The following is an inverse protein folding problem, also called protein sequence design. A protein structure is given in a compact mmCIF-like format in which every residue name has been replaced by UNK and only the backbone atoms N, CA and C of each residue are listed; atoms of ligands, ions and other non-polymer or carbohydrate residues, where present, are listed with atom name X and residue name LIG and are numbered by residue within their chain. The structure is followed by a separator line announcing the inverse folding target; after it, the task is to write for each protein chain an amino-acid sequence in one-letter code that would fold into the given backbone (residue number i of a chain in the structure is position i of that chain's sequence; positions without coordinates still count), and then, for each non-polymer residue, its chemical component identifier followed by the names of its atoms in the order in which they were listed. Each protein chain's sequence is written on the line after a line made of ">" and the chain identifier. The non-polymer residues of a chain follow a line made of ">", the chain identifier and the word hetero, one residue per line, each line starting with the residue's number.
data_IF_061904124080
#
_entry.id   IF_061904124080
#
_cell.length_a   1.000
_cell.length_b   1.000
_cell.length_c   1.000
_cell.angle_alpha   90.00
_cell.angle_beta   90.00
_cell.angle_gamma   90.00
#
_symmetry.space_group_name_H-M   'P 1'
#
loop_
_entity.id
_entity.type
_entity.pdbx_description
1 polymer ?
#
# COMPACT_ATOMS: atom_id res chain seq x y z
N UNK A 1 43.34 -47.88 43.85
CA UNK A 1 42.21 -47.17 42.33
C UNK A 1 41.45 -46.70 42.52
N UNK A 2 41.97 -45.55 42.15
CA UNK A 2 42.06 -43.98 41.14
C UNK A 2 40.02 -44.39 40.91
N UNK A 3 39.39 -43.13 40.65
CA UNK A 3 39.22 -42.19 40.39
C UNK A 3 38.78 -41.09 41.64
N UNK A 4 39.24 -39.82 40.82
CA UNK A 4 39.29 -38.20 41.96
C UNK A 4 38.21 -38.27 40.74
N UNK A 5 36.53 -37.31 41.37
CA UNK A 5 37.12 -35.64 40.95
C UNK A 5 35.90 -34.90 41.46
N UNK A 6 35.56 -34.02 41.98
CA UNK A 6 35.21 -33.06 42.48
C UNK A 6 34.69 -32.24 41.22
N UNK A 7 33.71 -31.44 40.68
CA UNK A 7 33.33 -29.86 40.65
C UNK A 7 31.62 -29.43 40.41
N UNK A 8 32.26 -28.43 41.01
CA UNK A 8 30.87 -27.78 41.24
C UNK A 8 30.33 -26.76 40.47
N UNK A 9 29.09 -26.64 40.07
CA UNK A 9 28.80 -24.55 39.41
C UNK A 9 28.76 -24.71 38.07
N UNK A 10 27.71 -24.72 37.21
CA UNK A 10 27.91 -23.55 36.39
C UNK A 10 26.14 -23.33 35.69
N UNK A 11 25.50 -22.34 36.67
CA UNK A 11 24.03 -21.85 35.64
C UNK A 11 24.87 -20.59 35.10
N UNK A 12 24.48 -21.28 33.45
CA UNK A 12 24.87 -20.07 32.61
C UNK A 12 24.11 -20.59 31.23
N UNK A 13 23.51 -19.85 30.53
CA UNK A 13 23.15 -19.28 28.98
C UNK A 13 21.59 -19.78 29.04
N UNK A 14 20.42 -19.62 29.58
CA UNK A 14 19.72 -19.27 29.02
C UNK A 14 19.98 -17.80 27.66
N UNK A 15 19.78 -18.04 26.29
CA UNK A 15 20.40 -17.17 25.44
C UNK A 15 19.20 -16.43 25.03
N UNK A 16 19.68 -14.90 25.76
CA UNK A 16 18.45 -14.17 24.99
C UNK A 16 18.56 -13.61 23.73
N UNK A 17 17.62 -14.59 23.05
CA UNK A 17 17.87 -14.07 21.67
C UNK A 17 17.17 -12.45 21.72
N UNK A 18 17.89 -12.07 21.40
CA UNK A 18 17.11 -10.76 20.93
C UNK A 18 15.68 -10.68 20.36
N UNK A 19 14.66 -10.33 20.59
CA UNK A 19 13.35 -10.35 19.96
C UNK A 19 13.40 -9.37 19.01
N UNK A 20 14.27 -9.85 17.63
CA UNK A 20 14.03 -8.65 16.27
C UNK A 20 12.57 -8.52 16.59
N UNK A 21 12.29 -7.32 16.94
CA UNK A 21 11.15 -6.57 16.71
C UNK A 21 10.62 -6.61 15.40
N UNK A 22 9.48 -7.10 15.40
CA UNK A 22 9.25 -6.81 13.74
C UNK A 22 8.61 -5.53 13.26
N UNK A 23 9.44 -5.30 12.52
CA UNK A 23 8.40 -3.45 12.06
C UNK A 23 7.50 -3.40 11.95
N UNK A 24 6.31 -3.05 12.04
CA UNK A 24 4.96 -3.41 12.19
C UNK A 24 4.86 -2.62 11.24
N UNK A 25 4.47 -3.24 9.56
CA UNK A 25 4.76 -2.64 8.10
C UNK A 25 2.83 -2.03 8.15
N UNK A 26 3.10 -1.15 8.07
CA UNK A 26 2.22 -0.01 7.81
C UNK A 26 1.60 -0.20 6.54
N UNK A 27 0.45 0.08 6.10
CA UNK A 27 -0.62 0.40 4.84
C UNK A 27 -0.62 1.80 4.35
N UNK A 28 -0.08 2.11 3.10
CA UNK A 28 -0.21 3.12 2.38
C UNK A 28 -1.23 3.53 1.50
N UNK A 29 -2.62 4.13 1.78
CA UNK A 29 -3.34 4.18 1.03
C UNK A 29 -3.07 4.99 -0.28
N UNK A 30 -3.30 4.33 -1.21
CA UNK A 30 -3.51 5.04 -2.50
C UNK A 30 -4.65 5.17 -3.21
N UNK A 31 -5.46 5.93 -3.65
CA UNK A 31 -6.23 6.76 -4.48
C UNK A 31 -5.97 6.65 -5.57
N UNK A 32 -7.28 6.10 -6.61
CA UNK A 32 -7.08 6.32 -8.01
C UNK A 32 -8.24 7.16 -8.64
N UNK A 33 -8.51 7.79 -9.32
CA UNK A 33 -10.10 8.02 -10.40
C UNK A 33 -9.70 7.93 -11.36
N UNK A 34 -10.04 6.84 -12.06
CA UNK A 34 -9.60 6.70 -13.37
C UNK A 34 -11.52 6.21 -14.11
N UNK A 35 -11.34 6.81 -15.70
CA UNK A 35 -12.71 6.35 -16.50
C UNK A 35 -12.60 4.90 -17.13
N UNK A 36 -12.86 4.13 -15.69
CA UNK A 36 -12.92 2.44 -16.19
C UNK A 36 -14.46 2.23 -17.00
N UNK A 37 -15.30 3.19 -17.04
CA UNK A 37 -16.43 3.18 -17.50
C UNK A 37 -16.66 4.69 -18.34
N UNK A 38 -17.23 4.66 -19.47
CA UNK A 38 -18.04 5.61 -20.52
C UNK A 38 -17.07 5.62 -21.96
N UNK A 39 -16.80 6.27 -22.61
CA UNK A 39 -16.49 6.44 -23.15
C UNK A 39 -14.88 6.26 -23.81
N UNK A 40 -14.38 6.53 -22.57
CA UNK A 40 -12.18 6.77 -23.08
C UNK A 40 -11.95 5.44 -22.93
N UNK A 41 -10.90 5.05 -23.75
CA UNK A 41 -10.18 3.47 -23.73
C UNK A 41 -8.96 4.01 -22.98
N UNK A 42 -8.82 4.53 -22.15
CA UNK A 42 -7.97 5.18 -21.10
C UNK A 42 -7.69 4.21 -19.93
N UNK A 43 -9.14 4.67 -19.14
CA UNK A 43 -9.21 4.04 -17.85
C UNK A 43 -9.08 2.23 -17.08
N UNK A 44 -9.17 1.14 -18.64
CA UNK A 44 -9.58 -0.11 -18.31
C UNK A 44 -7.67 -0.65 -18.23
N UNK A 45 -7.28 -0.03 -19.25
CA UNK A 45 -5.92 -0.63 -19.16
C UNK A 45 -5.29 0.15 -18.08
N UNK A 46 -5.50 1.81 -17.36
CA UNK A 46 -4.52 2.07 -16.51
C UNK A 46 -5.11 1.22 -15.58
N UNK A 47 -6.36 0.81 -14.89
CA UNK A 47 -6.69 0.37 -13.48
C UNK A 47 -5.95 -0.82 -13.61
N UNK A 48 -6.07 -1.90 -14.87
CA UNK A 48 -5.37 -3.24 -14.60
C UNK A 48 -3.78 -3.05 -14.63
N UNK A 49 -3.88 -2.10 -14.66
CA UNK A 49 -1.87 -1.78 -14.50
C UNK A 49 -1.26 -1.38 -12.86
N UNK A 50 -2.30 -0.48 -12.23
CA UNK A 50 -2.70 -0.31 -11.45
C UNK A 50 -2.81 -1.22 -10.58
N UNK A 51 -3.63 -2.48 -10.57
CA UNK A 51 -3.75 -3.50 -9.48
C UNK A 51 -2.67 -4.33 -9.89
N UNK A 52 -2.27 -4.82 -10.73
CA UNK A 52 -1.32 -5.98 -10.94
C UNK A 52 -0.04 -5.25 -10.83
N UNK A 53 0.17 -4.11 -10.60
CA UNK A 53 2.05 -3.00 -10.21
C UNK A 53 1.43 -3.59 -8.51
N UNK A 54 0.21 -3.25 -8.09
CA UNK A 54 -0.06 -2.64 -6.47
C UNK A 54 0.10 -4.65 -5.79
N UNK A 55 -0.62 -5.82 -6.42
CA UNK A 55 -0.32 -6.64 -6.26
C UNK A 55 1.27 -7.42 -6.36
N UNK A 56 1.90 -7.02 -7.31
CA UNK A 56 3.53 -7.19 -7.25
C UNK A 56 4.02 -6.86 -6.46
N UNK A 57 4.18 -5.18 -6.29
CA UNK A 57 4.97 -4.73 -5.68
C UNK A 57 4.64 -5.42 -3.98
N UNK A 58 3.39 -5.69 -3.38
CA UNK A 58 3.00 -6.07 -2.48
C UNK A 58 3.41 -7.33 -1.84
N UNK A 59 3.26 -8.30 -2.82
CA UNK A 59 4.21 -10.00 -3.10
C UNK A 59 6.16 -9.60 -2.74
N UNK A 60 6.49 -8.65 -2.92
CA UNK A 60 8.11 -8.11 -3.09
C UNK A 60 7.98 -7.37 -1.87
N UNK A 61 7.07 -7.32 -0.82
CA UNK A 61 7.26 -6.70 0.77
C UNK A 61 6.44 -5.28 0.60
N UNK A 62 6.19 -4.82 -0.46
CA UNK A 62 5.68 -3.49 -0.46
C UNK A 62 6.79 -2.61 -0.94
N UNK A 63 6.63 -1.47 0.04
CA UNK A 63 7.15 0.04 -0.35
C UNK A 63 8.00 0.22 0.83
N UNK A 64 9.18 -0.03 0.97
CA UNK A 64 9.94 -0.04 2.24
C UNK A 64 9.00 -0.50 3.60
N UNK A 65 9.16 -1.77 3.36
CA UNK A 65 8.10 -2.79 4.31
C UNK A 65 6.67 -2.39 4.42
N UNK A 66 6.28 -1.78 3.69
CA UNK A 66 4.61 -1.14 3.66
C UNK A 66 4.36 -1.46 2.63
N UNK A 67 2.86 -2.54 3.21
CA UNK A 67 2.01 -2.82 1.86
C UNK A 67 1.12 -1.60 1.16
N UNK A 68 0.46 -1.69 0.63
CA UNK A 68 -0.17 -0.72 -0.37
C UNK A 68 -1.60 -1.22 -0.34
N UNK A 69 -2.79 -0.26 0.12
CA UNK A 69 -3.98 -0.24 -0.66
C UNK A 69 -4.19 0.52 -1.60
N UNK A 70 -4.74 0.08 -2.72
CA UNK A 70 -5.51 0.55 -3.94
C UNK A 70 -6.74 0.99 -3.52
N UNK A 71 -7.39 2.00 -3.75
CA UNK A 71 -8.87 2.62 -3.60
C UNK A 71 -8.91 2.93 -5.18
N UNK A 72 -9.52 2.51 -6.13
CA UNK A 72 -10.09 3.07 -7.34
C UNK A 72 -11.16 3.07 -7.42
N UNK A 73 -11.82 4.71 -8.02
CA UNK A 73 -12.89 5.33 -7.96
C UNK A 73 -13.25 5.34 -9.85
N UNK A 74 -14.27 4.73 -10.31
CA UNK A 74 -14.36 5.28 -11.74
C UNK A 74 -15.32 6.22 -11.90
N UNK A 75 -14.66 7.24 -12.28
CA UNK A 75 -15.67 8.56 -13.09
C UNK A 75 -16.38 8.49 -14.02
N UNK A 76 -16.33 7.24 -14.69
CA UNK A 76 -16.69 7.38 -16.47
C UNK A 76 -16.44 8.19 -17.23
N UNK A 77 -15.27 9.25 -16.89
CA UNK A 77 -14.66 10.02 -17.70
C UNK A 77 -15.59 11.64 -17.31
N UNK A 78 -16.42 11.66 -15.93
CA UNK A 78 -17.18 12.91 -15.96
C UNK A 78 -16.44 13.27 -14.59
N UNK A 79 -16.00 14.70 -14.95
CA UNK A 79 -16.01 15.46 -14.54
C UNK A 79 -16.18 15.89 -13.07
N UNK A 80 -17.63 16.36 -12.76
CA UNK A 80 -17.90 16.38 -11.43
C UNK A 80 -18.02 15.16 -10.91
N UNK A 81 -17.78 13.89 -10.87
CA UNK A 81 -17.91 12.25 -10.58
C UNK A 81 -16.09 12.77 -9.65
N UNK A 82 -15.14 13.25 -10.71
CA UNK A 82 -14.01 13.36 -10.59
C UNK A 82 -13.66 14.26 -9.25
N UNK A 83 -14.37 15.42 -9.29
CA UNK A 83 -13.88 15.91 -8.37
C UNK A 83 -14.75 15.60 -7.04
N UNK A 84 -15.58 15.17 -7.41
CA UNK A 84 -16.56 14.09 -6.03
C UNK A 84 -15.88 13.41 -4.95
N UNK A 85 -15.16 12.39 -6.27
CA UNK A 85 -14.33 11.10 -6.19
C UNK A 85 -12.90 11.51 -5.25
N UNK A 86 -12.38 12.35 -5.59
CA UNK A 86 -11.17 13.32 -5.35
C UNK A 86 -11.23 13.94 -3.66
N UNK A 87 -12.49 14.24 -3.64
CA UNK A 87 -13.32 14.96 -1.94
C UNK A 87 -12.98 13.79 -0.98
N UNK A 88 -13.72 12.68 -1.39
CA UNK A 88 -13.83 11.29 -0.95
C UNK A 88 -12.47 10.74 -0.92
N UNK A 89 -11.59 10.89 -1.52
CA UNK A 89 -9.93 10.12 -1.60
C UNK A 89 -9.56 11.08 -0.29
N UNK A 90 -9.52 11.95 -0.06
CA UNK A 90 -9.03 12.86 0.56
C UNK A 90 -9.56 13.04 2.15
N UNK A 91 -10.75 13.17 2.52
CA UNK A 91 -11.39 13.59 3.40
C UNK A 91 -11.73 12.20 3.99
N UNK A 92 -12.28 11.29 3.44
CA UNK A 92 -13.24 9.82 3.87
C UNK A 92 -11.75 8.84 4.29
N UNK A 93 -11.34 8.72 2.85
CA UNK A 93 -10.35 7.61 2.86
C UNK A 93 -8.93 7.71 3.06
N UNK A 94 -8.34 9.29 3.36
CA UNK A 94 -7.36 9.84 3.88
C UNK A 94 -6.50 9.50 3.18
N UNK A 95 -6.44 8.63 1.78
CA UNK A 95 -4.90 8.39 0.92
C UNK A 95 -4.06 9.19 0.74
N UNK A 96 -3.01 8.57 0.54
CA UNK A 96 -1.26 9.38 0.72
C UNK A 96 -1.48 9.91 -0.45
N UNK A 97 -1.80 9.41 -1.15
CA UNK A 97 -1.87 10.07 -2.79
C UNK A 97 -2.81 9.55 -4.07
N UNK A 98 -3.16 10.21 -4.90
CA UNK A 98 -3.81 10.45 -5.79
C UNK A 98 -3.56 10.18 -7.01
N UNK A 99 -3.69 9.10 -8.17
CA UNK A 99 -3.18 8.70 -9.36
C UNK A 99 -4.77 9.08 -10.43
N UNK A 100 -4.40 9.66 -11.31
CA UNK A 100 -5.26 10.32 -12.58
C UNK A 100 -5.39 11.82 -12.10
N UNK A 101 -6.71 12.11 -12.82
CA UNK A 101 -7.98 11.51 -13.38
C UNK A 101 -7.15 11.47 -15.07
N UNK A 102 -8.31 9.86 -15.63
CA UNK A 102 -7.50 9.60 -17.00
C UNK A 102 -7.73 10.39 -17.96
N UNK A 103 -8.50 11.64 -17.69
CA UNK A 103 -8.69 12.76 -19.17
C UNK A 103 -8.32 14.08 -18.29
N UNK A 104 -8.00 15.20 -19.40
CA UNK A 104 -7.76 16.56 -19.06
C UNK A 104 -8.71 16.99 -18.88
N UNK A 105 -10.13 16.83 -19.07
CA UNK A 105 -11.53 17.21 -18.49
C UNK A 105 -11.21 17.30 -17.15
N UNK A 106 -11.29 16.40 -16.82
CA UNK A 106 -11.43 16.21 -15.19
C UNK A 106 -10.33 16.78 -14.40
N UNK A 107 -9.05 16.40 -14.91
CA UNK A 107 -7.63 17.12 -14.44
C UNK A 107 -8.36 18.36 -13.86
N UNK A 108 -8.42 19.31 -14.82
CA UNK A 108 -8.74 20.67 -15.21
C UNK A 108 -9.78 21.04 -14.08
N UNK A 109 -11.19 20.08 -13.59
CA UNK A 109 -11.86 20.31 -12.99
C UNK A 109 -11.27 20.23 -11.51
N UNK A 110 -10.68 19.40 -11.19
CA UNK A 110 -9.89 19.33 -9.72
C UNK A 110 -9.18 20.32 -9.24
N UNK A 111 -8.31 20.73 -10.58
CA UNK A 111 -7.14 21.40 -10.50
C UNK A 111 -7.63 23.00 -9.54
N UNK A 112 -9.36 23.57 -9.92
CA UNK A 112 -9.28 24.66 -9.43
C UNK A 112 -10.23 25.33 -8.64
#
# INVERSE_FOLDING_TARGET
>A
MFKKAIVAVAAAGMLAVPALQAAVADTIKVGAILAETGPSFLGVPEANTLRMLTEELNARGGINGNTIELIIKDSGGNPEKAISFAKQLIEEDKVFAIIGPSTSGETMKIKN
#
